data_IF_288203195491
#
_entry.id   IF_288203195491
#
_cell.length_a   1.000
_cell.length_b   1.000
_cell.length_c   1.000
_cell.angle_alpha   90.00
_cell.angle_beta   90.00
_cell.angle_gamma   90.00
#
_symmetry.space_group_name_H-M   'P 1'
#
loop_
_entity.id
_entity.type
_entity.pdbx_description
1 polymer ?
#
# COMPACT_ATOMS: atom_id res chain seq x y z
N UNK A 1 -12.41 -26.82 50.56
CA UNK A 1 -12.19 -27.92 50.05
C UNK A 1 -12.42 -29.08 49.56
N UNK A 2 -13.33 -28.54 48.11
CA UNK A 2 -12.77 -28.47 47.25
C UNK A 2 -12.90 -27.39 45.65
N UNK A 3 -11.95 -27.10 45.60
CA UNK A 3 -12.01 -25.85 43.67
C UNK A 3 -12.33 -26.55 43.03
N UNK A 4 -13.40 -25.54 42.18
CA UNK A 4 -13.21 -25.02 40.58
C UNK A 4 -12.29 -26.00 39.76
N UNK A 5 -13.56 -26.10 38.74
CA UNK A 5 -12.37 -25.86 37.37
C UNK A 5 -14.08 -24.84 36.46
N UNK A 6 -14.26 -23.81 35.98
CA UNK A 6 -15.21 -22.93 35.40
C UNK A 6 -14.51 -22.99 33.81
N UNK A 7 -13.54 -23.37 33.49
CA UNK A 7 -13.29 -23.61 31.76
C UNK A 7 -13.53 -24.78 31.39
N UNK A 8 -14.91 -25.34 31.33
CA UNK A 8 -15.02 -25.84 30.41
C UNK A 8 -14.61 -25.16 28.78
N UNK A 9 -13.83 -26.03 28.66
CA UNK A 9 -12.66 -25.69 27.05
C UNK A 9 -13.67 -26.18 25.66
N UNK A 10 -14.63 -25.30 25.40
CA UNK A 10 -15.65 -26.20 24.64
C UNK A 10 -14.86 -25.53 22.93
N UNK A 11 -14.81 -26.94 22.45
CA UNK A 11 -15.15 -27.31 20.83
C UNK A 11 -14.00 -26.56 20.00
N UNK A 12 -12.83 -26.58 19.79
CA UNK A 12 -12.23 -26.32 18.63
C UNK A 12 -12.77 -25.32 17.78
N UNK A 13 -12.27 -24.00 17.70
CA UNK A 13 -12.06 -23.43 17.05
C UNK A 13 -11.55 -23.63 15.86
N UNK A 14 -11.05 -24.72 14.74
CA UNK A 14 -10.58 -24.91 13.28
C UNK A 14 -10.23 -23.80 13.24
N UNK A 15 -8.54 -23.60 12.82
CA UNK A 15 -8.24 -22.55 12.29
C UNK A 15 -8.46 -22.88 11.07
N UNK A 16 -9.70 -22.36 10.23
CA UNK A 16 -10.06 -22.23 9.10
C UNK A 16 -8.96 -21.61 8.29
N UNK A 17 -7.98 -21.77 8.06
CA UNK A 17 -6.96 -21.75 6.62
C UNK A 17 -7.70 -20.12 6.08
N UNK A 18 -7.14 -19.40 6.12
CA UNK A 18 -7.91 -18.15 4.89
C UNK A 18 -7.35 -18.57 3.65
N UNK A 19 -8.98 -19.20 3.54
CA UNK A 19 -8.87 -19.82 1.67
C UNK A 19 -7.75 -18.67 0.76
N UNK A 20 -7.34 -19.58 -0.34
CA UNK A 20 -6.79 -19.38 -1.73
C UNK A 20 -7.57 -17.93 -2.09
N UNK A 21 -8.66 -17.89 -1.92
CA UNK A 21 -9.49 -16.89 -2.52
C UNK A 21 -9.91 -15.61 -1.41
N UNK A 22 -9.37 -15.82 -0.04
CA UNK A 22 -9.67 -14.51 0.53
C UNK A 22 -8.00 -13.84 0.58
N UNK A 23 -6.75 -14.86 0.36
CA UNK A 23 -5.86 -14.54 0.20
C UNK A 23 -5.56 -13.61 -1.07
N UNK A 24 -6.52 -14.15 -2.57
CA UNK A 24 -6.49 -13.38 -3.86
C UNK A 24 -6.82 -12.34 -3.71
N UNK A 25 -8.29 -12.41 -3.10
CA UNK A 25 -9.21 -10.86 -2.48
C UNK A 25 -8.38 -9.69 -2.57
N UNK A 26 -7.34 -10.17 -1.15
CA UNK A 26 -6.43 -9.39 -0.19
C UNK A 26 -5.55 -8.78 -1.20
N UNK A 27 -4.89 -9.42 -2.32
CA UNK A 27 -3.90 -9.15 -3.38
C UNK A 27 -4.63 -8.54 -4.20
N UNK A 28 -6.45 -9.04 -4.64
CA UNK A 28 -6.44 -7.67 -6.13
C UNK A 28 -7.20 -6.80 -5.23
N UNK A 29 -7.42 -6.88 -3.97
CA UNK A 29 -7.78 -5.39 -3.24
C UNK A 29 -6.67 -4.71 -3.13
N UNK A 30 -5.45 -4.91 -2.73
CA UNK A 30 -3.92 -4.22 -2.95
C UNK A 30 -4.01 -4.05 -4.39
N UNK A 31 -3.90 -4.56 -5.03
CA UNK A 31 -3.76 -4.67 -6.68
C UNK A 31 -4.36 -3.67 -7.26
N UNK A 32 -6.14 -3.53 -6.88
CA UNK A 32 -7.22 -2.24 -7.25
C UNK A 32 -6.75 -0.81 -7.02
N UNK A 33 -6.09 -0.71 -6.17
CA UNK A 33 -5.42 0.26 -5.46
C UNK A 33 -4.67 0.86 -6.98
N UNK A 34 -4.05 -0.30 -7.38
CA UNK A 34 -3.07 0.14 -8.47
C UNK A 34 -3.00 0.22 -9.70
N UNK A 35 -4.41 0.06 -10.12
CA UNK A 35 -4.44 0.28 -11.68
C UNK A 35 -3.76 1.84 -12.12
N UNK A 36 -4.19 2.70 -11.18
CA UNK A 36 -2.97 3.83 -11.51
C UNK A 36 -1.53 3.95 -11.81
N UNK A 37 -0.82 2.78 -11.25
CA UNK A 37 0.27 2.55 -11.20
C UNK A 37 0.80 1.38 -12.72
N UNK A 38 -0.33 1.35 -13.68
CA UNK A 38 -0.18 0.84 -14.92
C UNK A 38 0.23 1.45 -15.78
N UNK A 39 -0.18 2.81 -15.83
CA UNK A 39 0.57 4.06 -16.20
C UNK A 39 1.88 4.03 -16.16
N UNK A 40 2.50 4.03 -17.41
CA UNK A 40 3.86 4.11 -17.38
C UNK A 40 4.55 5.22 -16.47
N UNK A 41 5.17 4.58 -15.34
CA UNK A 41 6.04 6.59 -14.71
C UNK A 41 7.08 6.52 -15.33
N UNK A 42 6.76 7.34 -16.49
CA UNK A 42 8.28 8.06 -16.98
C UNK A 42 8.59 9.10 -17.04
N UNK A 43 8.55 10.23 -16.34
CA UNK A 43 8.14 11.55 -16.26
C UNK A 43 8.08 12.02 -14.62
N UNK A 44 8.57 12.50 -13.50
CA UNK A 44 8.16 13.81 -12.24
C UNK A 44 6.80 13.43 -12.40
N UNK A 45 6.41 14.23 -13.99
CA UNK A 45 5.26 14.96 -13.78
C UNK A 45 3.88 13.18 -14.30
N UNK A 46 4.64 12.47 -14.53
CA UNK A 46 3.36 11.29 -14.12
C UNK A 46 3.61 10.93 -12.69
N UNK A 47 4.09 10.91 -12.00
CA UNK A 47 4.41 10.77 -10.45
C UNK A 47 3.46 11.60 -9.92
N UNK A 48 3.40 12.90 -10.22
CA UNK A 48 2.07 13.99 -9.56
C UNK A 48 0.63 13.32 -10.53
N UNK A 49 1.18 12.72 -11.62
CA UNK A 49 -0.69 12.29 -12.39
C UNK A 49 -0.95 10.86 -11.40
N UNK A 50 -0.65 10.27 -11.25
CA UNK A 50 -0.20 9.02 -10.61
C UNK A 50 -1.20 9.45 -9.34
N UNK A 51 -0.38 10.38 -8.55
CA UNK A 51 -0.94 10.87 -6.99
C UNK A 51 -2.30 11.13 -7.58
N UNK A 52 -2.38 12.12 -8.10
CA UNK A 52 -3.67 12.85 -8.70
C UNK A 52 -4.92 11.81 -8.41
N UNK A 53 -4.56 10.47 -9.87
CA UNK A 53 -5.45 9.42 -10.06
C UNK A 53 -5.94 8.73 -8.56
N UNK A 54 -4.56 8.51 -7.74
CA UNK A 54 -5.03 7.69 -6.32
C UNK A 54 -5.73 8.51 -5.79
N UNK A 55 -5.79 10.09 -5.39
CA UNK A 55 -6.42 10.47 -4.26
C UNK A 55 -8.18 10.81 -5.27
N UNK A 56 -8.01 10.94 -6.01
CA UNK A 56 -9.72 10.71 -6.81
C UNK A 56 -10.23 9.54 -6.94
N UNK A 57 -9.48 8.33 -6.87
CA UNK A 57 -9.87 7.49 -6.90
C UNK A 57 -10.36 6.80 -5.42
N UNK A 58 -9.88 7.09 -4.49
CA UNK A 58 -10.12 7.17 -2.91
C UNK A 58 -11.12 7.90 -2.98
N UNK A 59 -11.28 8.84 -3.53
CA UNK A 59 -12.90 9.83 -3.45
C UNK A 59 -13.74 9.08 -3.33
N UNK A 60 -13.57 8.62 -4.67
CA UNK A 60 -14.81 8.07 -5.49
C UNK A 60 -15.20 6.77 -4.71
N UNK A 61 -14.29 5.94 -4.11
CA UNK A 61 -14.56 4.81 -3.74
C UNK A 61 -15.63 5.43 -2.15
N UNK A 62 -15.83 6.90 -1.60
CA UNK A 62 -16.63 6.53 -0.49
C UNK A 62 -16.58 6.32 0.56
N UNK A 63 -17.11 5.46 1.54
CA UNK A 63 -17.17 4.90 2.76
C UNK A 63 -17.45 3.34 2.90
N UNK A 64 -16.60 3.00 0.97
CA UNK A 64 -16.63 1.04 0.74
C UNK A 64 -15.79 0.98 1.73
N UNK A 65 -15.76 -0.63 1.63
CA UNK A 65 -15.31 -1.76 2.72
C UNK A 65 -13.38 -1.17 2.62
N UNK A 66 -12.90 -0.87 3.51
CA UNK A 66 -11.37 -0.93 3.57
C UNK A 66 -10.49 -2.08 3.17
N UNK A 67 -9.66 -2.02 2.11
CA UNK A 67 -8.55 -3.03 1.79
C UNK A 67 -7.82 -3.01 3.03
N UNK A 68 -7.71 -1.76 3.82
CA UNK A 68 -6.37 -2.02 4.71
C UNK A 68 -7.03 -2.65 5.97
N UNK A 69 -8.12 -2.19 6.35
CA UNK A 69 -8.71 -3.12 7.21
C UNK A 69 -9.25 -4.53 7.12
N UNK A 70 -8.93 -5.01 5.69
CA UNK A 70 -9.37 -6.46 5.84
C UNK A 70 -7.31 -6.92 5.92
N UNK A 71 -6.49 -6.19 5.44
CA UNK A 71 -5.51 -6.11 5.10
C UNK A 71 -5.03 -6.32 6.90
N UNK A 72 -5.52 -5.81 8.15
CA UNK A 72 -5.43 -5.21 9.06
C UNK A 72 -5.68 -6.97 10.07
N UNK A 73 -6.65 -7.12 9.12
CA UNK A 73 -7.87 -8.22 9.51
C UNK A 73 -6.56 -9.56 9.68
N UNK A 74 -6.24 -9.88 8.30
CA UNK A 74 -5.32 -10.80 7.47
C UNK A 74 -4.01 -10.72 8.20
N UNK A 75 -3.35 -9.67 8.41
CA UNK A 75 -2.21 -9.70 9.33
C UNK A 75 -2.50 -10.00 10.91
N UNK A 76 -3.55 -9.46 11.69
CA UNK A 76 -3.77 -9.81 12.74
C UNK A 76 -3.81 -11.18 13.05
N UNK A 77 -4.42 -12.05 11.91
CA UNK A 77 -5.32 -13.53 11.99
C UNK A 77 -4.76 -14.42 10.61
N UNK A 78 -4.00 -13.87 10.49
CA UNK A 78 -3.25 -14.74 8.96
C UNK A 78 -2.03 -15.40 9.44
N UNK A 79 -1.86 -16.84 8.97
CA UNK A 79 -0.93 -17.49 9.39
C UNK A 79 0.41 -17.12 8.59
N UNK A 80 1.48 -18.05 8.19
CA UNK A 80 2.57 -17.45 7.19
C UNK A 80 2.14 -17.23 6.10
N UNK A 81 1.05 -17.54 5.15
CA UNK A 81 0.61 -18.14 4.31
C UNK A 81 0.16 -16.34 3.48
N UNK A 82 -0.79 -15.64 4.88
CA UNK A 82 -1.20 -14.75 4.67
C UNK A 82 -0.53 -13.52 4.36
N UNK A 83 0.71 -13.52 5.38
CA UNK A 83 1.83 -12.60 5.50
C UNK A 83 2.48 -12.47 4.32
N UNK A 84 2.76 -13.84 3.95
CA UNK A 84 3.91 -13.70 2.64
C UNK A 84 2.82 -13.07 1.71
N UNK A 85 1.81 -13.29 1.11
CA UNK A 85 1.01 -12.80 0.00
C UNK A 85 1.32 -11.20 0.46
N UNK A 86 0.75 -10.67 1.78
CA UNK A 86 1.05 -9.40 1.72
C UNK A 86 2.15 -9.12 1.21
N UNK A 87 3.79 -9.61 1.88
CA UNK A 87 4.77 -9.33 1.15
C UNK A 87 5.15 -8.86 -0.14
N UNK A 88 4.37 -10.55 -0.95
CA UNK A 88 4.68 -10.09 -2.03
C UNK A 88 4.04 -9.43 -2.90
N UNK A 89 2.75 -9.16 -2.71
CA UNK A 89 1.76 -7.70 -3.06
C UNK A 89 2.79 -6.62 -2.90
N UNK A 90 3.43 -6.05 -1.82
CA UNK A 90 4.29 -4.94 -1.38
C UNK A 90 5.28 -4.72 -2.40
N UNK A 91 6.15 -5.90 -2.14
CA UNK A 91 7.31 -6.08 -3.06
C UNK A 91 6.97 -5.88 -4.57
N UNK A 92 6.08 -6.24 -5.10
CA UNK A 92 5.51 -6.23 -6.61
C UNK A 92 5.68 -4.70 -6.97
N UNK A 93 4.75 -3.90 -6.51
CA UNK A 93 4.45 -2.73 -6.13
C UNK A 93 5.74 -1.94 -5.85
N UNK A 94 6.26 -1.77 -4.95
CA UNK A 94 7.45 -1.31 -4.68
C UNK A 94 8.69 -1.68 -6.28
N UNK A 95 8.50 -2.89 -6.50
CA UNK A 95 9.60 -3.08 -8.18
C UNK A 95 9.04 -2.27 -9.12
N UNK A 96 7.81 -2.08 -9.10
CA UNK A 96 6.92 -1.29 -10.38
C UNK A 96 7.63 0.35 -10.10
N UNK A 97 7.13 0.44 -9.07
CA UNK A 97 7.66 1.83 -8.74
C UNK A 97 9.02 2.34 -8.99
N UNK A 98 9.95 1.39 -8.59
CA UNK A 98 11.27 1.47 -8.32
C UNK A 98 11.61 1.69 -10.16
N UNK A 99 10.96 1.13 -10.76
CA UNK A 99 11.57 0.67 -12.41
C UNK A 99 10.66 1.87 -13.01
N UNK A 100 9.81 2.65 -12.66
CA UNK A 100 9.79 3.85 -12.79
C UNK A 100 10.44 5.06 -12.35
N UNK A 101 11.00 5.06 -11.09
CA UNK A 101 11.76 5.89 -10.92
C UNK A 101 13.15 5.91 -11.50
N UNK A 102 13.76 4.69 -11.68
CA UNK A 102 14.83 4.36 -12.34
C UNK A 102 14.97 5.08 -13.78
N UNK A 103 13.82 4.51 -14.43
CA UNK A 103 13.94 5.22 -15.59
C UNK A 103 13.66 7.15 -16.02
N UNK A 104 13.24 7.47 -14.92
CA UNK A 104 12.50 9.10 -14.32
C UNK A 104 14.52 9.35 -14.19
N UNK A 105 15.62 9.11 -13.44
CA UNK A 105 16.37 9.29 -13.07
C UNK A 105 17.07 8.86 -14.52
N UNK A 106 17.33 8.02 -15.16
CA UNK A 106 18.26 7.75 -16.58
C UNK A 106 17.90 8.39 -17.75
N UNK A 107 16.82 9.51 -17.91
CA UNK A 107 15.93 10.71 -18.71
C UNK A 107 17.00 11.93 -18.41
N UNK A 108 17.36 12.34 -16.58
CA UNK A 108 18.15 12.74 -16.44
C UNK A 108 17.37 14.09 -15.62
N UNK A 109 15.68 13.55 -15.38
CA UNK A 109 14.98 14.33 -14.66
C UNK A 109 15.47 13.95 -13.26
N UNK A 110 15.78 13.31 -12.70
CA UNK A 110 16.49 13.04 -11.33
C UNK A 110 17.76 12.96 -10.88
N UNK A 111 18.61 13.05 -9.98
CA UNK A 111 19.80 13.40 -9.88
C UNK A 111 20.47 11.99 -10.35
N UNK A 112 21.78 11.81 -10.69
CA UNK A 112 22.30 10.68 -10.54
C UNK A 112 22.66 9.41 -9.44
N UNK A 113 22.14 10.11 -8.42
CA UNK A 113 23.04 9.74 -6.74
C UNK A 113 21.47 9.25 -6.54
N UNK A 114 20.31 9.33 -7.22
CA UNK A 114 19.11 9.25 -6.64
C UNK A 114 19.06 8.12 -6.24
N UNK A 115 18.40 6.96 -5.32
CA UNK A 115 18.26 6.25 -5.19
C UNK A 115 16.57 5.43 -5.31
N UNK A 116 16.06 4.89 -6.34
CA UNK A 116 15.01 4.25 -7.11
C UNK A 116 14.20 3.50 -6.10
N UNK A 117 15.28 2.72 -5.18
CA UNK A 117 14.53 1.75 -4.08
C UNK A 117 14.02 2.40 -2.91
N UNK A 118 15.25 3.35 -2.66
CA UNK A 118 14.19 3.95 -1.36
C UNK A 118 13.19 4.98 -1.43
N UNK A 119 13.55 5.35 -2.85
CA UNK A 119 12.11 6.11 -3.14
C UNK A 119 10.97 5.84 -3.74
N UNK A 120 11.31 4.75 -3.74
CA UNK A 120 9.91 3.50 -4.24
C UNK A 120 9.39 3.27 -2.51
N UNK A 121 9.67 2.92 -1.47
CA UNK A 121 9.51 2.54 -0.42
C UNK A 121 9.38 3.45 0.27
N UNK A 122 9.64 4.62 0.26
CA UNK A 122 9.14 6.07 0.59
C UNK A 122 7.73 6.48 0.27
N UNK A 123 7.80 6.33 -1.35
CA UNK A 123 6.16 6.32 -2.14
C UNK A 123 5.19 5.13 -1.92
N UNK A 124 5.52 4.13 -1.27
CA UNK A 124 4.36 2.88 -0.83
C UNK A 124 4.40 3.15 0.64
N UNK A 125 4.95 3.46 1.51
CA UNK A 125 4.70 4.05 2.84
C UNK A 125 3.62 4.92 2.85
N UNK A 126 3.87 6.21 1.83
CA UNK A 126 2.79 7.11 2.48
C UNK A 126 2.13 6.89 1.42
N UNK A 127 1.47 6.06 0.80
CA UNK A 127 0.58 5.65 -0.04
C UNK A 127 0.14 4.65 0.86
N UNK A 128 0.31 3.87 1.68
CA UNK A 128 -0.51 2.98 2.62
C UNK A 128 -0.50 3.57 4.10
N UNK A 129 0.08 4.40 4.18
CA UNK A 129 -0.72 5.35 5.61
C UNK A 129 -1.20 6.11 5.68
N UNK A 130 -1.23 6.55 4.06
CA UNK A 130 -1.97 7.69 3.34
C UNK A 130 -3.77 7.22 3.44
N UNK A 131 -3.72 6.18 3.26
CA UNK A 131 -5.06 5.36 2.99
C UNK A 131 -5.31 5.05 3.96
N UNK A 132 -4.92 4.54 5.10
CA UNK A 132 -5.52 4.12 6.40
C UNK A 132 -5.61 5.13 6.75
N UNK A 133 -5.00 6.48 7.02
CA UNK A 133 -5.31 7.82 7.58
C UNK A 133 -6.73 8.72 6.66
N UNK A 134 -6.90 8.34 5.60
CA UNK A 134 -7.84 8.83 4.71
C UNK A 134 -9.50 8.15 5.27
N UNK A 135 -9.45 6.52 5.97
CA UNK A 135 -10.19 5.82 5.54
C UNK A 135 -10.86 6.14 7.14
N UNK A 136 -9.66 6.03 8.26
CA UNK A 136 -10.18 5.62 9.18
C UNK A 136 -11.02 7.20 9.98
N UNK A 137 -10.36 8.42 9.26
CA UNK A 137 -10.61 9.97 9.55
C UNK A 137 -11.38 10.60 8.54
N UNK A 138 -11.82 9.35 7.77
CA UNK A 138 -12.79 10.07 6.16
C UNK A 138 -12.87 11.02 6.11
N UNK A 139 -11.08 11.56 5.79
CA UNK A 139 -10.65 12.49 5.34
C UNK A 139 -9.60 12.27 4.15
N UNK A 140 -9.65 12.39 3.34
CA UNK A 140 -9.13 12.32 1.89
C UNK A 140 -7.76 12.96 1.87
N UNK A 141 -8.16 13.82 2.33
CA UNK A 141 -6.85 15.24 2.51
C UNK A 141 -5.76 14.53 3.01
N UNK A 142 -5.85 13.79 3.94
CA UNK A 142 -4.91 12.91 4.85
C UNK A 142 -3.85 12.30 3.71
N UNK A 143 -4.53 11.23 2.90
CA UNK A 143 -3.79 10.58 1.80
C UNK A 143 -3.29 11.57 1.00
N UNK A 144 -3.41 12.85 0.86
CA UNK A 144 -3.07 13.70 -0.31
C UNK A 144 -2.04 13.98 0.02
N UNK A 145 -1.98 14.86 1.93
CA UNK A 145 -0.88 15.35 2.20
C UNK A 145 0.28 14.23 2.35
N UNK A 146 -0.20 12.92 2.64
CA UNK A 146 1.29 11.89 2.86
C UNK A 146 1.97 11.68 1.22
N UNK A 147 1.31 11.61 0.60
CA UNK A 147 1.26 11.12 -1.21
C UNK A 147 2.62 12.80 -1.53
N UNK A 148 2.02 13.94 -1.46
CA UNK A 148 2.77 15.08 -1.43
C UNK A 148 4.01 15.84 -0.28
N UNK A 149 4.03 14.71 0.55
CA UNK A 149 5.59 14.39 1.22
C UNK A 149 6.65 13.94 0.40
N UNK A 150 5.95 12.80 0.20
CA UNK A 150 7.22 11.69 -0.24
C UNK A 150 6.93 12.40 -1.72
N UNK A 151 6.23 12.76 -2.53
CA UNK A 151 6.39 13.53 -3.97
C UNK A 151 7.41 14.89 -3.72
N UNK A 152 7.40 15.77 -2.77
CA UNK A 152 8.43 16.52 -2.19
C UNK A 152 10.14 16.47 -2.15
N UNK A 153 10.05 14.82 -1.39
CA UNK A 153 11.17 14.30 -1.30
C UNK A 153 11.97 13.75 -2.66
N UNK A 154 10.84 13.15 -3.46
CA UNK A 154 11.39 13.05 -4.74
C UNK A 154 11.76 14.14 -5.74
N UNK A 155 11.03 14.79 -5.48
CA UNK A 155 11.16 16.56 -5.92
C UNK A 155 12.81 17.41 -5.61
N UNK A 156 13.07 17.04 -4.60
CA UNK A 156 14.25 17.23 -3.85
C UNK A 156 15.44 16.79 -4.56
N UNK A 157 15.05 15.51 -4.86
CA UNK A 157 16.39 14.55 -5.90
C UNK A 157 16.03 15.04 -7.53
N UNK A 158 15.31 15.96 -7.88
CA UNK A 158 14.82 16.43 -9.81
C UNK A 158 16.01 17.24 -9.29
N UNK A 159 16.74 16.65 -10.91
CA UNK A 159 17.65 17.83 -11.38
C UNK A 159 17.21 19.07 -12.30
N UNK A 160 17.42 20.16 -11.33
CA UNK A 160 16.97 21.80 -11.78
C UNK A 160 17.73 22.02 -13.50
N UNK A 161 16.68 21.59 -14.22
CA UNK A 161 17.24 22.20 -16.04
C UNK A 161 16.88 23.58 -15.95
#
# INVERSE_FOLDING_TARGET
>A
MDLVDPYGQDGGRVDELPTGEAVGAGIDGLLAIQEPLRNNLHSVRDLVRWRDEVVRLEQRRGDGVCPLGELAELLAHGDEAGRSAVRAGIAACESLLAGGLARIRESGELAADADPERLATGLMAALQGGLLLARTTRDVRRLEVALDTALGYVRAHAVTL
#
